data_IF_021812565457
#
_entry.id   IF_021812565457
#
_cell.length_a   1.000
_cell.length_b   1.000
_cell.length_c   1.000
_cell.angle_alpha   90.00
_cell.angle_beta   90.00
_cell.angle_gamma   90.00
#
_symmetry.space_group_name_H-M   'P 1'
#
loop_
_entity.id
_entity.type
_entity.pdbx_description
1 polymer ?
#
# COMPACT_ATOMS: atom_id res chain seq x y z
N UNK A 1 11.53 31.63 31.10
CA UNK A 1 12.59 31.16 30.19
C UNK A 1 12.34 29.90 29.51
N UNK A 2 11.81 29.53 28.54
CA UNK A 2 11.66 27.69 28.10
C UNK A 2 13.01 26.91 27.79
N UNK A 3 12.75 26.23 28.68
CA UNK A 3 13.30 24.75 28.56
C UNK A 3 13.62 24.75 26.81
N UNK A 4 12.97 24.00 26.39
CA UNK A 4 12.37 23.80 24.98
C UNK A 4 13.08 24.24 23.80
N UNK A 5 13.64 25.77 24.23
CA UNK A 5 14.36 26.78 23.11
C UNK A 5 16.07 26.15 23.21
N UNK A 6 16.23 25.57 24.64
CA UNK A 6 17.68 25.13 24.76
C UNK A 6 18.15 23.80 24.57
N UNK A 7 17.26 23.20 23.97
CA UNK A 7 17.16 21.59 23.81
C UNK A 7 17.88 21.04 22.13
N UNK A 8 18.50 20.16 21.72
CA UNK A 8 18.88 20.08 20.29
C UNK A 8 17.39 19.78 19.68
N UNK A 9 17.78 20.29 18.18
CA UNK A 9 16.56 19.86 17.39
C UNK A 9 15.93 18.51 17.21
N UNK A 10 17.06 17.56 16.93
CA UNK A 10 17.61 16.23 17.42
C UNK A 10 16.31 15.40 18.49
N UNK A 11 17.05 15.94 19.64
CA UNK A 11 16.09 15.66 20.66
C UNK A 11 14.49 15.89 20.47
N UNK A 12 14.25 17.42 20.28
CA UNK A 12 12.95 17.93 20.21
C UNK A 12 12.41 17.43 18.85
N UNK A 13 12.85 16.72 17.77
CA UNK A 13 12.39 15.49 17.04
C UNK A 13 12.11 14.62 17.07
N UNK A 14 12.76 13.97 18.32
CA UNK A 14 12.72 12.67 18.68
C UNK A 14 11.06 12.44 19.84
N UNK A 15 10.80 13.21 20.79
CA UNK A 15 9.86 14.07 21.65
C UNK A 15 8.82 14.13 20.94
N UNK A 16 9.10 14.93 19.77
CA UNK A 16 7.93 14.98 18.87
C UNK A 16 7.40 14.08 18.40
N UNK A 17 8.29 13.15 17.43
CA UNK A 17 7.88 12.09 16.91
C UNK A 17 6.91 10.75 17.95
N UNK A 18 7.65 10.33 18.96
CA UNK A 18 7.47 9.56 20.01
C UNK A 18 5.67 9.88 20.60
N UNK A 19 5.55 11.13 20.76
CA UNK A 19 4.19 11.67 21.14
C UNK A 19 3.30 11.67 19.73
N UNK A 20 3.70 11.87 18.99
CA UNK A 20 3.25 11.64 17.42
C UNK A 20 2.79 10.33 16.93
N UNK A 21 3.73 9.69 17.68
CA UNK A 21 3.01 8.15 16.90
C UNK A 21 1.99 7.44 18.07
N UNK A 22 1.80 8.08 18.98
CA UNK A 22 0.59 8.00 20.07
C UNK A 22 -0.57 8.85 19.71
N UNK A 23 -0.42 9.26 18.28
CA UNK A 23 -1.39 10.19 17.57
C UNK A 23 -1.44 9.85 16.34
N UNK A 24 -2.07 8.54 15.92
CA UNK A 24 -2.83 8.34 14.89
C UNK A 24 -3.53 6.96 14.61
N UNK A 25 -4.48 6.39 14.31
CA UNK A 25 -5.90 7.57 13.67
C UNK A 25 -6.65 7.88 14.11
N UNK A 26 -7.79 8.84 14.52
CA UNK A 26 -9.06 8.78 15.36
C UNK A 26 -10.03 8.83 14.65
N UNK A 27 -10.76 8.33 14.88
CA UNK A 27 -12.46 7.83 14.44
C UNK A 27 -12.54 6.48 13.14
N UNK A 28 -13.51 5.50 14.11
CA UNK A 28 -14.30 4.79 13.38
C UNK A 28 -15.56 4.74 12.79
N UNK A 29 -16.32 5.13 11.94
CA UNK A 29 -17.60 5.43 11.95
C UNK A 29 -18.57 4.27 11.75
N UNK A 30 -19.64 4.12 12.47
CA UNK A 30 -20.26 2.91 12.90
C UNK A 30 -21.53 3.59 12.53
N UNK A 31 -22.39 3.06 11.25
CA UNK A 31 -23.66 3.86 11.13
C UNK A 31 -23.89 5.70 10.84
N UNK A 32 -22.63 5.77 10.65
CA UNK A 32 -22.22 7.17 10.18
C UNK A 32 -22.05 8.09 11.71
N UNK A 33 -21.98 7.50 12.89
CA UNK A 33 -21.56 8.23 13.74
C UNK A 33 -20.54 7.30 14.31
N UNK A 34 -19.78 9.09 15.25
CA UNK A 34 -18.21 8.15 15.36
C UNK A 34 -18.59 7.33 16.42
N UNK A 35 -18.20 6.20 16.70
CA UNK A 35 -18.13 5.36 17.65
C UNK A 35 -17.09 5.21 18.13
N UNK A 36 -16.21 5.08 19.35
CA UNK A 36 -15.19 5.18 19.48
C UNK A 36 -14.42 4.14 20.16
N UNK A 37 -13.45 3.87 19.88
CA UNK A 37 -12.23 3.05 20.76
C UNK A 37 -12.12 4.07 21.63
N UNK A 38 -12.27 3.38 23.03
CA UNK A 38 -11.76 3.90 24.38
C UNK A 38 -11.99 5.43 24.40
N UNK A 39 -13.31 5.70 24.89
CA UNK A 39 -13.27 7.55 24.94
C UNK A 39 -11.90 8.00 25.58
N UNK A 40 -11.40 7.23 26.80
CA UNK A 40 -10.23 7.95 27.29
C UNK A 40 -8.89 7.45 26.62
N UNK A 41 -8.50 6.67 25.48
CA UNK A 41 -7.92 6.69 24.34
C UNK A 41 -7.40 8.11 23.74
N UNK A 42 -8.82 8.52 23.33
CA UNK A 42 -9.19 9.18 22.67
C UNK A 42 -9.12 10.76 23.24
N UNK A 43 -9.36 10.80 24.10
CA UNK A 43 -9.41 11.97 25.18
C UNK A 43 -8.02 12.23 25.52
N UNK A 44 -7.40 10.83 25.83
CA UNK A 44 -5.36 11.20 26.23
C UNK A 44 -4.97 11.57 24.86
N UNK A 45 -5.13 10.75 23.80
CA UNK A 45 -4.54 10.79 22.60
C UNK A 45 -4.82 12.36 21.91
N UNK A 46 -6.11 13.18 22.53
CA UNK A 46 -6.69 14.27 21.39
C UNK A 46 -6.11 15.49 22.70
N UNK A 47 -5.73 14.76 23.91
CA UNK A 47 -5.34 16.21 24.86
C UNK A 47 -3.73 15.91 24.76
N UNK A 48 -3.22 14.86 24.31
CA UNK A 48 -1.48 14.76 23.95
C UNK A 48 -1.39 15.83 22.99
N UNK A 49 -2.36 15.35 21.67
CA UNK A 49 -2.08 15.93 20.42
C UNK A 49 -2.43 17.38 20.85
N UNK A 50 -3.53 17.61 21.31
CA UNK A 50 -3.22 19.94 21.86
C UNK A 50 -2.51 19.73 22.81
N UNK A 51 -1.66 19.45 23.45
CA UNK A 51 -0.87 19.51 23.98
C UNK A 51 0.46 19.86 23.03
N UNK A 52 0.79 18.61 22.54
CA UNK A 52 1.72 18.84 21.56
C UNK A 52 1.91 20.15 20.12
N UNK A 53 0.26 20.38 20.03
CA UNK A 53 0.29 21.22 18.93
C UNK A 53 0.30 22.99 20.02
N UNK A 54 -0.21 22.71 21.43
CA UNK A 54 0.30 23.92 22.06
C UNK A 54 1.95 24.33 22.28
N UNK A 55 2.43 23.94 22.33
CA UNK A 55 4.21 23.88 22.28
C UNK A 55 4.99 24.80 20.46
N UNK A 56 3.69 24.51 19.91
CA UNK A 56 4.00 25.25 18.81
C UNK A 56 4.26 26.56 18.65
N UNK A 57 3.60 27.54 19.43
CA UNK A 57 3.10 28.38 19.80
C UNK A 57 4.19 29.34 20.52
N UNK A 58 5.10 28.01 20.93
CA UNK A 58 6.51 28.82 21.74
C UNK A 58 7.72 29.13 20.82
N UNK A 59 8.04 28.93 19.90
CA UNK A 59 8.79 29.50 18.80
C UNK A 59 8.57 29.27 17.49
N UNK A 60 9.49 29.45 16.56
CA UNK A 60 9.30 28.97 14.95
C UNK A 60 9.90 28.21 14.80
N UNK A 61 11.19 27.62 15.34
CA UNK A 61 11.86 26.84 15.33
C UNK A 61 11.54 25.74 15.98
N UNK A 62 10.42 25.05 16.77
CA UNK A 62 9.55 24.52 17.25
C UNK A 62 8.91 24.17 16.97
N UNK A 63 7.94 24.74 16.40
CA UNK A 63 6.53 24.68 15.00
C UNK A 63 7.47 23.72 13.82
N UNK A 64 8.19 24.35 13.14
CA UNK A 64 8.70 23.87 11.98
C UNK A 64 9.17 22.91 12.32
N UNK A 65 10.05 22.17 13.26
CA UNK A 65 10.63 20.57 13.59
C UNK A 65 8.61 19.98 13.94
N UNK A 66 8.17 20.40 14.87
CA UNK A 66 6.81 19.85 14.85
C UNK A 66 6.01 19.40 13.01
N UNK A 67 5.67 20.17 12.71
CA UNK A 67 5.50 20.08 11.15
C UNK A 67 6.04 19.18 10.48
N UNK A 68 7.69 19.05 10.54
CA UNK A 68 8.30 17.93 10.24
C UNK A 68 8.29 16.82 10.51
N UNK A 69 8.07 16.66 11.84
CA UNK A 69 7.82 15.39 12.48
C UNK A 69 6.24 15.00 12.18
N UNK A 70 5.62 16.04 12.51
CA UNK A 70 4.08 15.64 11.52
C UNK A 70 4.09 14.87 10.36
N UNK A 71 5.11 15.91 9.52
CA UNK A 71 5.07 15.33 8.13
C UNK A 71 5.48 14.00 7.88
N UNK A 72 6.59 13.26 8.59
CA UNK A 72 6.84 12.16 9.00
C UNK A 72 6.70 11.59 9.47
N UNK A 73 5.41 11.56 10.46
CA UNK A 73 4.55 10.14 11.30
C UNK A 73 3.36 10.15 9.96
N UNK A 74 3.08 11.06 9.23
CA UNK A 74 2.19 10.75 8.07
C UNK A 74 2.90 10.05 7.12
N UNK A 75 4.13 10.25 6.28
CA UNK A 75 4.66 9.34 5.48
C UNK A 75 4.76 8.15 5.80
N UNK A 76 4.84 7.67 6.64
CA UNK A 76 4.26 6.45 7.55
C UNK A 76 3.49 5.87 7.65
N UNK A 77 2.35 6.65 7.43
CA UNK A 77 0.74 6.18 7.68
C UNK A 77 0.88 5.28 6.19
N UNK A 78 0.06 4.16 6.00
CA UNK A 78 -0.31 3.80 4.89
C UNK A 78 -1.93 4.01 4.82
N UNK A 79 -1.63 4.79 3.58
CA UNK A 79 -3.13 5.36 2.89
C UNK A 79 -3.44 4.22 1.84
N UNK A 80 -4.66 3.44 2.04
CA UNK A 80 -5.04 2.76 1.11
C UNK A 80 -6.22 3.30 0.32
N UNK A 81 -5.58 3.13 -0.93
CA UNK A 81 -6.62 4.00 -2.34
C UNK A 81 -7.91 3.64 -2.14
N UNK A 82 -8.09 1.72 -1.58
CA UNK A 82 -9.48 1.17 -2.37
C UNK A 82 -10.35 1.62 -0.84
N UNK A 83 -10.01 1.99 0.15
CA UNK A 83 -11.28 2.75 1.43
C UNK A 83 -11.32 4.03 1.12
N UNK A 84 -12.78 4.28 1.21
CA UNK A 84 -13.26 5.35 0.93
C UNK A 84 -12.32 6.63 2.11
N UNK A 85 -12.49 6.00 3.21
CA UNK A 85 -12.71 6.26 4.78
C UNK A 85 -10.30 6.86 4.36
N UNK A 86 -9.71 6.18 3.70
CA UNK A 86 -8.29 6.43 4.00
C UNK A 86 -7.83 7.46 2.74
N UNK A 87 -8.72 7.18 1.32
CA UNK A 87 -8.58 8.60 0.77
C UNK A 87 -9.15 9.88 1.21
N UNK A 88 -10.46 9.92 2.01
CA UNK A 88 -10.58 11.37 2.54
C UNK A 88 -9.45 11.95 3.34
N UNK A 89 -9.00 10.75 4.00
CA UNK A 89 -8.03 11.21 5.06
C UNK A 89 -6.44 12.53 3.89
N UNK A 90 -6.27 11.25 2.48
CA UNK A 90 -5.57 11.96 2.20
C UNK A 90 -6.06 13.04 1.67
N UNK A 91 -7.38 13.46 1.31
CA UNK A 91 -7.53 14.88 0.46
C UNK A 91 -7.64 15.96 1.67
N UNK A 92 -8.27 15.41 3.07
CA UNK A 92 -7.76 16.34 4.54
C UNK A 92 -6.51 16.67 4.34
N UNK A 93 -5.57 16.09 4.53
CA UNK A 93 -4.37 15.68 4.53
C UNK A 93 -3.98 17.06 2.99
N UNK A 94 -4.74 16.86 1.92
CA UNK A 94 -3.79 17.74 0.60
C UNK A 94 -4.79 19.26 0.92
N UNK A 95 -5.67 19.22 1.33
CA UNK A 95 -5.87 20.60 1.73
C UNK A 95 -5.63 21.43 3.17
N UNK A 96 -4.90 20.40 3.65
CA UNK A 96 -4.08 21.37 5.35
C UNK A 96 -2.67 21.97 5.00
N UNK A 97 -3.26 22.81 4.16
CA UNK A 97 -1.98 24.07 4.07
C UNK A 97 -0.74 24.14 4.60
N UNK A 98 -1.01 23.96 6.35
CA UNK A 98 -0.39 24.33 7.08
C UNK A 98 1.06 23.09 6.88
N UNK A 99 0.04 21.62 6.39
CA UNK A 99 0.93 20.52 6.90
C UNK A 99 1.44 19.66 5.73
N UNK A 100 0.17 20.01 4.14
CA UNK A 100 1.17 19.51 3.30
C UNK A 100 2.44 19.70 2.55
N UNK A 101 2.86 21.09 2.92
CA UNK A 101 4.23 21.42 2.51
C UNK A 101 5.67 20.50 3.10
N UNK A 102 5.08 19.75 4.30
CA UNK A 102 5.97 19.51 5.30
C UNK A 102 5.97 18.05 5.21
N UNK A 103 4.69 16.95 3.96
CA UNK A 103 5.00 16.00 3.93
C UNK A 103 5.68 15.27 2.73
N UNK A 104 7.08 14.15 3.35
CA UNK A 104 8.30 14.57 2.13
C UNK A 104 8.09 12.99 1.16
N UNK A 105 7.33 11.80 2.49
CA UNK A 105 7.29 10.52 1.54
C UNK A 105 5.63 10.53 1.92
N UNK A 106 5.46 9.41 0.96
CA UNK A 106 3.77 9.02 0.84
C UNK A 106 3.67 7.90 0.52
N UNK A 107 3.18 6.89 2.01
CA UNK A 107 2.78 5.37 1.64
C UNK A 107 1.49 5.03 1.30
N UNK A 108 1.78 4.10 0.21
CA UNK A 108 -0.06 4.23 -0.21
C UNK A 108 -0.26 2.23 -0.65
N UNK A 109 -0.81 2.10 -0.34
CA UNK A 109 -1.23 0.62 -0.58
C UNK A 109 -2.73 0.46 -1.20
N UNK A 110 -3.09 -0.40 -1.82
CA UNK A 110 -4.43 -1.07 -2.17
C UNK A 110 -5.27 -2.15 -2.06
N UNK A 111 -4.91 -2.22 -0.87
CA UNK A 111 -5.91 -3.98 -0.05
C UNK A 111 -6.96 -4.52 -0.77
N UNK A 112 -6.40 -5.81 -1.34
CA UNK A 112 -7.90 -6.27 -1.84
C UNK A 112 -8.25 -7.13 -0.21
N UNK A 113 -9.75 -7.28 -0.03
CA UNK A 113 -10.56 -8.54 0.88
C UNK A 113 -10.61 -9.63 -0.21
N UNK A 114 -10.75 -10.76 0.71
CA UNK A 114 -10.78 -11.91 -0.27
C UNK A 114 -12.20 -12.24 -0.58
N UNK A 115 -12.72 -13.15 -1.24
CA UNK A 115 -14.11 -13.07 -1.64
C UNK A 115 -14.65 -14.83 -0.28
N UNK A 116 -13.87 -15.23 0.30
CA UNK A 116 -14.11 -16.11 1.48
C UNK A 116 -13.76 -15.21 2.96
N UNK A 117 -13.78 -13.70 2.70
CA UNK A 117 -13.09 -12.97 3.93
C UNK A 117 -14.31 -13.05 4.97
N UNK A 118 -14.17 -13.36 6.18
CA UNK A 118 -13.39 -14.28 7.38
C UNK A 118 -12.75 -15.58 7.30
N UNK A 119 -13.89 -16.08 6.76
CA UNK A 119 -13.59 -17.81 6.69
C UNK A 119 -11.96 -18.08 6.61
N UNK A 120 -11.38 -17.51 5.89
CA UNK A 120 -9.71 -17.66 5.48
C UNK A 120 -8.80 -17.75 6.24
N UNK A 121 -9.43 -17.15 8.10
CA UNK A 121 -8.86 -17.08 8.84
C UNK A 121 -8.98 -18.23 9.84
N UNK A 122 -9.68 -19.45 9.76
CA UNK A 122 -9.80 -20.00 10.66
C UNK A 122 -9.83 -21.50 10.10
N UNK A 123 -9.00 -22.29 11.26
CA UNK A 123 -9.04 -23.67 11.31
C UNK A 123 -10.25 -24.11 12.41
N UNK A 124 -11.21 -23.29 12.90
CA UNK A 124 -12.12 -23.41 13.98
C UNK A 124 -13.17 -24.21 13.72
N UNK A 125 -13.60 -25.13 14.07
CA UNK A 125 -14.90 -25.81 13.75
C UNK A 125 -16.44 -25.03 13.05
N UNK A 126 -16.90 -25.16 12.56
CA UNK A 126 -17.83 -24.37 11.68
C UNK A 126 -18.98 -23.77 12.22
N UNK A 127 -19.77 -24.53 13.41
CA UNK A 127 -20.70 -23.81 14.19
C UNK A 127 -20.07 -22.81 15.01
N UNK A 128 -18.89 -22.72 15.62
CA UNK A 128 -19.17 -21.44 16.86
C UNK A 128 -18.71 -20.14 15.49
N UNK A 129 -18.23 -20.33 14.35
CA UNK A 129 -17.91 -19.28 13.32
C UNK A 129 -19.64 -18.97 12.91
N UNK A 130 -20.35 -19.63 12.74
CA UNK A 130 -22.09 -18.93 12.49
C UNK A 130 -22.63 -17.91 13.01
N UNK A 131 -22.39 -18.17 14.13
CA UNK A 131 -22.54 -17.13 15.45
C UNK A 131 -22.29 -16.15 15.39
N UNK A 132 -21.11 -15.83 15.46
CA UNK A 132 -19.79 -14.80 15.56
C UNK A 132 -20.15 -14.06 13.93
N UNK A 133 -20.30 -14.67 12.55
CA UNK A 133 -20.32 -14.02 11.40
C UNK A 133 -21.92 -13.26 11.39
N UNK A 134 -22.80 -14.09 11.84
CA UNK A 134 -24.62 -13.33 11.60
C UNK A 134 -24.86 -12.22 12.56
N UNK A 135 -23.47 -12.09 14.00
CA UNK A 135 -23.62 -11.06 14.63
C UNK A 135 -22.90 -9.70 13.75
N UNK A 136 -21.84 -10.15 12.42
CA UNK A 136 -21.29 -8.92 11.98
C UNK A 136 -21.67 -8.75 10.72
N UNK A 137 -22.41 -9.70 10.20
CA UNK A 137 -22.75 -10.04 8.65
C UNK A 137 -23.33 -8.27 8.18
N UNK A 138 -24.15 -7.85 9.37
CA UNK A 138 -24.79 -6.64 8.79
C UNK A 138 -23.58 -5.08 8.61
N UNK A 139 -22.47 -5.77 9.77
CA UNK A 139 -21.08 -4.19 9.59
C UNK A 139 -20.65 -4.70 8.62
N UNK A 140 -20.23 -5.51 8.10
CA UNK A 140 -19.40 -6.34 6.80
C UNK A 140 -20.31 -6.07 5.90
N UNK A 141 -21.63 -5.62 5.51
CA UNK A 141 -22.81 -5.33 4.53
C UNK A 141 -22.53 -3.97 4.39
N UNK A 142 -22.58 -3.44 5.49
CA UNK A 142 -22.43 -2.20 5.98
C UNK A 142 -21.26 -1.16 5.30
N UNK A 143 -19.82 -1.77 5.31
CA UNK A 143 -18.83 -0.99 4.97
C UNK A 143 -18.79 -1.55 3.64
N UNK A 144 -19.66 -2.75 3.04
CA UNK A 144 -19.44 -3.28 1.58
C UNK A 144 -20.66 -2.10 0.91
N UNK A 145 -21.48 -1.75 1.60
CA UNK A 145 -22.51 -0.94 0.81
C UNK A 145 -21.88 0.50 0.86
N UNK A 146 -21.04 1.13 1.57
CA UNK A 146 -20.44 2.07 1.69
C UNK A 146 -19.27 2.05 1.12
N UNK A 147 -18.83 1.28 0.29
CA UNK A 147 -17.18 1.19 -0.25
C UNK A 147 -17.85 1.46 -2.05
N UNK A 148 -19.01 0.00 -2.00
CA UNK A 148 -18.79 -0.90 -3.28
C UNK A 148 -19.40 0.68 -4.38
N UNK A 149 -19.91 1.61 -4.27
CA UNK A 149 -19.71 3.09 -5.18
C UNK A 149 -18.96 3.55 -5.42
N UNK A 150 -17.82 3.83 -4.26
CA UNK A 150 -16.49 4.40 -3.99
C UNK A 150 -15.17 3.94 -5.41
N UNK A 151 -15.36 2.64 -5.63
CA UNK A 151 -14.34 1.70 -6.44
C UNK A 151 -15.22 0.48 -7.13
N UNK A 152 -16.40 0.52 -7.63
CA UNK A 152 -16.95 -0.54 -7.60
C UNK A 152 -16.05 -1.85 -8.43
N UNK A 153 -15.38 -1.46 -8.93
CA UNK A 153 -14.07 -2.63 -9.93
C UNK A 153 -13.22 -3.12 -9.37
N UNK A 154 -13.02 -2.47 -8.16
CA UNK A 154 -12.08 -3.55 -7.32
C UNK A 154 -12.68 -4.31 -5.74
N UNK A 155 -13.71 -4.64 -5.89
CA UNK A 155 -14.99 -5.47 -5.18
C UNK A 155 -14.59 -6.95 -5.98
N UNK A 156 -13.92 -7.73 -5.49
CA UNK A 156 -14.42 -9.09 -5.95
C UNK A 156 -15.33 -9.69 -4.63
N UNK A 157 -14.76 -9.11 -3.17
CA UNK A 157 -15.47 -9.64 -1.95
C UNK A 157 -17.18 -9.13 -2.25
N UNK A 158 -18.16 -9.97 -1.82
CA UNK A 158 -19.57 -9.36 -1.43
C UNK A 158 -19.87 -10.85 -0.41
N UNK A 159 -21.12 -9.75 0.21
CA UNK A 159 -21.90 -10.37 0.96
C UNK A 159 -22.56 -11.85 0.74
N UNK A 160 -22.64 -11.59 -0.36
CA UNK A 160 -23.47 -13.66 -0.79
C UNK A 160 -21.87 -14.45 -0.66
N UNK A 161 -20.71 -13.96 -1.06
CA UNK A 161 -20.14 -15.10 -1.13
C UNK A 161 -19.71 -16.10 0.42
N UNK A 162 -20.03 -15.15 1.45
CA UNK A 162 -20.15 -15.29 2.88
C UNK A 162 -21.18 -16.30 3.28
N UNK A 163 -22.54 -15.60 2.49
CA UNK A 163 -24.04 -16.68 2.45
C UNK A 163 -23.75 -18.03 1.81
N UNK A 164 -22.97 -17.87 0.48
CA UNK A 164 -22.53 -19.24 -0.10
C UNK A 164 -21.78 -20.33 0.83
N UNK A 165 -20.91 -19.63 1.06
CA UNK A 165 -19.82 -20.53 1.68
C UNK A 165 -20.97 -20.97 3.26
N UNK A 166 -21.16 -20.67 4.23
CA UNK A 166 -22.52 -21.19 4.92
C UNK A 166 -22.82 -21.84 4.50
N UNK A 167 -23.95 -21.50 3.34
CA UNK A 167 -24.83 -22.81 3.18
C UNK A 167 -24.15 -24.30 2.59
N UNK A 168 -23.07 -24.30 2.50
CA UNK A 168 -21.98 -25.34 2.10
C UNK A 168 -22.18 -25.46 0.37
N UNK A 169 -22.55 -24.20 -0.17
CA UNK A 169 -22.47 -24.15 -1.38
C UNK A 169 -21.15 -24.20 -2.07
N UNK A 170 -20.20 -24.90 -2.38
CA UNK A 170 -18.50 -25.25 -2.94
C UNK A 170 -18.92 -24.67 -4.75
N UNK A 171 -19.89 -24.27 -4.86
CA UNK A 171 -19.78 -23.46 -6.36
C UNK A 171 -18.73 -22.60 -6.57
N UNK A 172 -18.10 -22.93 -7.67
CA UNK A 172 -17.11 -22.26 -8.23
C UNK A 172 -17.51 -20.79 -8.01
N UNK A 173 -16.63 -20.19 -6.73
CA UNK A 173 -16.84 -18.60 -7.01
C UNK A 173 -16.16 -18.14 -8.56
N UNK A 174 -17.29 -17.28 -9.18
CA UNK A 174 -16.70 -17.10 -10.71
C UNK A 174 -15.19 -16.26 -10.21
N UNK A 175 -14.25 -17.01 -10.77
CA UNK A 175 -12.53 -16.28 -10.70
C UNK A 175 -13.00 -15.11 -11.78
N UNK A 176 -13.69 -14.40 -11.56
CA UNK A 176 -13.87 -13.37 -12.33
C UNK A 176 -12.91 -12.21 -12.03
N UNK A 177 -11.75 -12.35 -12.84
CA UNK A 177 -10.64 -11.86 -13.16
C UNK A 177 -11.50 -10.37 -13.70
N UNK A 178 -11.77 -9.13 -12.71
CA UNK A 178 -12.75 -7.85 -13.12
C UNK A 178 -12.05 -7.33 -14.15
N UNK A 179 -12.03 -7.30 -15.34
CA UNK A 179 -11.57 -6.56 -16.31
C UNK A 179 -11.30 -4.96 -16.10
N UNK A 180 -9.85 -4.76 -16.41
CA UNK A 180 -9.09 -3.19 -16.05
C UNK A 180 -10.59 -2.77 -16.87
N UNK A 181 -11.35 -1.84 -16.36
CA UNK A 181 -12.14 -0.75 -16.97
C UNK A 181 -11.59 0.77 -16.83
N UNK A 182 -10.64 0.98 -18.17
CA UNK A 182 -9.73 2.33 -18.17
C UNK A 182 -10.43 3.66 -17.83
N UNK A 183 -11.93 3.54 -18.15
CA UNK A 183 -12.61 4.76 -18.20
C UNK A 183 -12.92 5.13 -16.75
N UNK A 184 -13.18 4.19 -15.24
CA UNK A 184 -13.69 4.44 -14.28
C UNK A 184 -12.44 4.98 -13.36
N UNK A 185 -11.41 3.93 -13.68
CA UNK A 185 -9.68 4.67 -13.54
C UNK A 185 -9.14 5.68 -13.58
N UNK A 186 -9.85 6.57 -14.94
CA UNK A 186 -9.65 7.70 -15.35
C UNK A 186 -10.30 9.01 -14.26
N UNK A 187 -11.64 8.87 -14.02
CA UNK A 187 -11.86 9.71 -13.13
C UNK A 187 -10.95 9.89 -11.60
N UNK A 188 -10.94 8.61 -11.39
CA UNK A 188 -10.20 8.40 -9.94
C UNK A 188 -8.64 8.81 -10.21
N UNK A 189 -7.83 8.13 -10.97
CA UNK A 189 -6.71 8.79 -11.06
C UNK A 189 -6.65 10.74 -11.18
N UNK A 190 -7.51 10.81 -11.85
CA UNK A 190 -7.69 12.91 -11.63
C UNK A 190 -7.87 12.89 -9.93
N UNK A 191 -8.87 12.85 -9.33
CA UNK A 191 -9.21 12.83 -8.03
C UNK A 191 -8.28 12.59 -6.97
N UNK A 192 -7.40 11.33 -7.23
CA UNK A 192 -6.16 10.79 -6.59
C UNK A 192 -4.65 12.00 -6.85
N UNK A 193 -4.36 12.41 -8.53
CA UNK A 193 -3.96 13.49 -8.61
C UNK A 193 -3.95 15.03 -8.28
N UNK A 194 -5.10 15.13 -8.02
CA UNK A 194 -5.34 16.77 -7.25
C UNK A 194 -5.60 16.35 -5.79
N UNK A 195 -5.01 15.29 -5.15
CA UNK A 195 -5.03 15.31 -3.22
C UNK A 195 -3.09 15.00 -3.52
N UNK A 196 -2.80 14.99 -4.41
CA UNK A 196 -1.17 15.12 -4.78
C UNK A 196 -0.64 16.33 -5.11
N UNK A 197 -1.38 17.05 -6.14
CA UNK A 197 -0.80 18.75 -6.45
C UNK A 197 -0.10 19.60 -5.31
N UNK A 198 -1.35 19.07 -4.19
CA UNK A 198 -0.82 20.31 -2.67
C UNK A 198 0.74 19.48 -2.35
N UNK A 199 0.69 18.29 -2.21
CA UNK A 199 1.89 17.30 -2.08
C UNK A 199 3.55 17.91 -2.03
N UNK A 200 3.75 18.68 -2.36
CA UNK A 200 4.60 19.88 -3.28
C UNK A 200 6.40 19.08 -2.68
N UNK A 201 6.37 18.69 -2.31
CA UNK A 201 7.48 18.47 -1.49
C UNK A 201 7.56 16.97 -0.99
N UNK A 202 7.20 16.19 -1.59
CA UNK A 202 7.28 14.67 -1.78
C UNK A 202 8.71 14.13 -2.48
N UNK A 203 9.43 13.14 -1.81
CA UNK A 203 10.77 12.95 -2.45
C UNK A 203 10.69 11.39 -2.52
N UNK A 204 10.09 11.01 -1.28
CA UNK A 204 9.98 9.26 -1.51
C UNK A 204 8.00 8.72 -1.65
N UNK A 205 8.32 7.67 -2.92
CA UNK A 205 6.64 7.59 -2.57
C UNK A 205 7.09 5.80 -2.48
N UNK A 206 6.24 5.30 -1.82
CA UNK A 206 6.14 3.55 -0.99
C UNK A 206 5.10 2.94 -1.52
N UNK A 207 4.90 2.57 -2.38
CA UNK A 207 3.49 1.43 -2.63
C UNK A 207 3.87 0.06 -2.03
N UNK A 208 2.76 0.07 -1.19
CA UNK A 208 2.77 -1.35 -0.45
C UNK A 208 1.68 -2.30 -0.94
N UNK A 209 2.27 -4.18 -0.78
CA UNK A 209 1.27 -4.51 -1.10
C UNK A 209 1.66 -6.10 -0.33
N UNK A 210 0.48 -5.87 0.87
CA UNK A 210 0.65 -7.00 1.79
C UNK A 210 -0.43 -8.11 1.34
N UNK A 211 -0.35 -9.18 0.84
CA UNK A 211 -1.60 -9.51 0.59
C UNK A 211 -2.47 -10.32 2.19
N UNK A 212 -1.69 -10.40 3.46
CA UNK A 212 -2.26 -10.60 4.39
C UNK A 212 -2.64 -9.99 5.37
N UNK A 213 -3.08 -8.38 4.70
CA UNK A 213 -3.34 -7.43 5.37
C UNK A 213 -4.76 -7.06 4.55
N UNK A 214 -6.16 -7.31 4.97
CA UNK A 214 -7.29 -6.35 4.66
C UNK A 214 -6.92 -5.33 4.77
N UNK A 215 -7.78 -4.17 4.35
CA UNK A 215 -8.42 -2.80 4.46
C UNK A 215 -8.68 -2.64 6.07
N UNK A 216 -8.33 -1.83 6.34
CA UNK A 216 -8.18 -1.40 8.01
C UNK A 216 -10.03 -1.40 8.16
N UNK A 217 -10.55 -1.05 7.96
CA UNK A 217 -11.98 -1.14 8.74
C UNK A 217 -12.31 -2.58 8.74
N UNK A 218 -12.19 -4.05 7.64
CA UNK A 218 -12.00 -4.80 8.10
C UNK A 218 -11.14 -5.54 9.39
N UNK A 219 -9.98 -4.79 9.03
CA UNK A 219 -9.23 -5.26 10.06
C UNK A 219 -9.47 -5.04 11.46
N UNK A 220 -10.57 -3.67 11.50
CA UNK A 220 -11.00 -3.35 12.81
C UNK A 220 -12.13 -4.68 13.44
N UNK A 221 -12.76 -4.52 12.41
CA UNK A 221 -14.12 -5.66 12.71
C UNK A 221 -13.56 -7.25 13.28
N UNK A 222 -12.65 -7.58 12.57
CA UNK A 222 -11.70 -8.72 13.02
C UNK A 222 -11.07 -8.68 14.45
N UNK A 223 -10.67 -7.21 14.69
CA UNK A 223 -10.09 -6.84 16.21
C UNK A 223 -11.13 -6.81 16.65
N UNK A 224 -12.45 -6.33 16.86
CA UNK A 224 -13.78 -6.43 17.47
C UNK A 224 -14.30 -8.08 17.93
N UNK A 225 -13.73 -8.37 16.96
CA UNK A 225 -13.88 -10.41 17.22
C UNK A 225 -13.59 -10.89 18.36
N UNK A 226 -12.46 -10.31 18.80
CA UNK A 226 -11.08 -10.57 19.65
C UNK A 226 -10.52 -11.98 19.06
N UNK A 227 -10.48 -12.32 17.82
CA UNK A 227 -9.93 -13.39 17.33
C UNK A 227 -7.85 -13.16 17.22
N UNK A 228 -7.60 -12.26 17.72
CA UNK A 228 -6.28 -11.42 17.60
C UNK A 228 -5.61 -12.20 18.74
N UNK A 229 -6.69 -12.31 19.62
CA UNK A 229 -6.29 -13.33 20.83
C UNK A 229 -5.24 -15.03 20.69
N UNK A 230 -5.74 -15.12 19.56
CA UNK A 230 -6.51 -16.73 19.07
C UNK A 230 -4.89 -17.42 18.22
N UNK A 231 -4.92 -16.48 17.01
CA UNK A 231 -3.65 -16.45 16.02
C UNK A 231 -2.44 -15.97 16.00
N UNK A 232 -1.69 -16.92 16.12
CA UNK A 232 -0.28 -16.41 15.82
C UNK A 232 0.10 -15.62 14.84
N UNK A 233 1.20 -14.13 14.60
CA UNK A 233 1.32 -14.22 13.30
C UNK A 233 1.59 -15.14 12.05
N UNK A 234 2.14 -16.36 12.17
CA UNK A 234 2.47 -17.60 11.19
C UNK A 234 1.26 -17.89 10.54
N UNK A 235 0.47 -17.64 11.44
CA UNK A 235 -1.37 -17.98 10.53
C UNK A 235 -1.79 -17.44 9.52
N UNK A 236 -1.56 -16.03 9.74
CA UNK A 236 -1.58 -15.05 8.97
C UNK A 236 -0.94 -15.23 7.58
N UNK A 237 0.05 -15.92 7.87
CA UNK A 237 1.22 -15.66 6.53
C UNK A 237 0.71 -17.24 5.39
N UNK A 238 0.15 -18.09 6.10
CA UNK A 238 -0.11 -19.48 5.31
C UNK A 238 -1.89 -19.09 4.51
N UNK A 239 -1.99 -18.28 5.45
CA UNK A 239 -3.78 -17.91 4.32
C UNK A 239 -3.59 -17.47 2.67
N UNK A 240 -2.58 -16.29 2.54
CA UNK A 240 -2.91 -15.73 1.76
C UNK A 240 -1.71 -15.80 0.51
N UNK A 241 -1.70 -17.83 0.63
CA UNK A 241 -0.71 -18.01 -0.19
C UNK A 241 -1.68 -18.33 -1.91
N UNK A 242 -3.31 -18.69 -1.51
CA UNK A 242 -4.34 -19.18 -2.13
C UNK A 242 -5.34 -18.52 -3.16
N UNK A 243 -5.26 -16.83 -3.11
CA UNK A 243 -5.75 -15.89 -4.12
C UNK A 243 -5.67 -14.82 -4.98
N UNK A 244 -6.17 -14.60 -5.79
CA UNK A 244 -5.81 -13.40 -6.60
C UNK A 244 -5.90 -12.14 -6.37
N UNK A 245 -4.91 -11.70 -5.22
CA UNK A 245 -4.59 -10.53 -4.47
C UNK A 245 -3.46 -9.65 -5.82
N UNK A 246 -2.59 -10.52 -6.54
CA UNK A 246 -1.78 -9.96 -7.42
C UNK A 246 -2.56 -8.86 -8.50
N UNK A 247 -3.52 -9.13 -8.68
CA UNK A 247 -4.82 -8.31 -9.71
C UNK A 247 -4.75 -6.52 -9.22
N UNK A 248 -5.46 -6.53 -7.65
CA UNK A 248 -5.26 -5.51 -7.32
C UNK A 248 -4.40 -4.68 -6.78
N UNK A 249 -3.37 -5.59 -6.66
CA UNK A 249 -2.07 -4.89 -6.71
C UNK A 249 -1.24 -4.06 -7.59
N UNK A 250 -1.59 -5.09 -8.88
CA UNK A 250 -1.78 -4.06 -10.69
C UNK A 250 -2.10 -3.47 -10.52
N UNK A 251 -3.78 -2.99 -10.16
CA UNK A 251 -4.41 -1.92 -10.12
C UNK A 251 -4.05 -0.73 -9.37
N UNK A 252 -3.81 -0.83 -7.97
CA UNK A 252 -3.47 0.04 -7.44
C UNK A 252 -1.74 0.60 -7.83
N UNK A 253 -1.19 0.06 -8.64
CA UNK A 253 0.32 0.70 -8.94
C UNK A 253 -0.07 1.08 -10.22
N UNK A 254 -1.19 0.83 -11.39
CA UNK A 254 -1.18 1.98 -12.65
C UNK A 254 -2.27 3.34 -11.66
N UNK A 255 -3.08 3.44 -10.99
CA UNK A 255 -3.48 4.10 -10.40
C UNK A 255 -2.49 5.28 -10.18
N UNK A 256 -1.78 4.80 -8.90
CA UNK A 256 -0.78 5.48 -8.45
C UNK A 256 0.07 6.33 -9.11
N UNK A 257 0.52 5.39 -10.45
CA UNK A 257 1.77 5.97 -11.51
C UNK A 257 1.00 7.45 -12.44
N UNK A 258 -0.42 6.92 -12.36
CA UNK A 258 -1.24 7.68 -13.24
C UNK A 258 -1.34 9.08 -12.93
N UNK A 259 -1.96 8.92 -11.04
CA UNK A 259 -2.15 10.09 -10.41
C UNK A 259 -0.41 10.69 -10.02
N UNK A 260 0.96 10.41 -9.87
CA UNK A 260 1.61 10.88 -9.45
C UNK A 260 2.02 11.66 -11.15
N UNK A 261 1.68 10.93 -12.55
CA UNK A 261 2.16 11.67 -13.76
C UNK A 261 0.86 12.93 -13.76
N UNK A 262 0.29 12.84 -13.55
CA UNK A 262 -1.65 13.93 -13.93
C UNK A 262 -0.90 14.92 -12.51
N UNK A 263 -0.32 14.94 -11.51
CA UNK A 263 -0.38 15.84 -10.63
C UNK A 263 1.47 16.50 -10.84
N UNK A 264 2.43 15.71 -11.70
CA UNK A 264 3.79 16.54 -12.25
C UNK A 264 4.14 15.91 -10.79
N UNK A 265 3.83 15.01 -9.97
CA UNK A 265 5.21 14.50 -8.91
C UNK A 265 6.26 13.27 -9.41
N UNK A 266 7.47 14.34 -9.01
CA UNK A 266 8.66 13.37 -9.73
C UNK A 266 9.44 12.91 -8.28
N UNK A 267 9.23 11.35 -7.91
CA UNK A 267 10.09 11.12 -6.93
C UNK A 267 11.08 11.60 -6.83
N UNK A 268 12.29 11.28 -6.23
CA UNK A 268 13.88 10.88 -6.18
C UNK A 268 14.05 9.64 -5.68
N UNK A 269 13.02 8.94 -4.63
CA UNK A 269 13.29 8.09 -4.24
C UNK A 269 11.68 7.00 -4.49
N UNK A 270 11.49 5.31 -5.16
CA UNK A 270 10.61 4.86 -5.34
C UNK A 270 10.76 3.44 -4.85
N UNK A 271 10.07 2.95 -3.47
CA UNK A 271 10.10 1.96 -3.04
C UNK A 271 8.93 1.12 -3.16
N UNK A 272 8.67 0.20 -4.57
CA UNK A 272 7.56 -0.71 -5.08
C UNK A 272 7.75 -1.93 -5.08
N UNK A 273 6.20 -2.41 -4.28
CA UNK A 273 5.60 -3.67 -4.27
C UNK A 273 5.13 -4.26 -5.71
N UNK A 274 5.89 -5.16 -6.64
CA UNK A 274 5.64 -5.10 -8.01
C UNK A 274 5.75 -6.79 -7.73
N UNK A 275 5.45 -7.20 -9.49
CA UNK A 275 5.13 -8.95 -9.67
C UNK A 275 6.39 -8.38 -10.54
N UNK A 276 7.81 -9.38 -10.18
CA UNK A 276 9.02 -9.84 -10.69
C UNK A 276 8.97 -10.72 -11.74
N UNK A 277 9.43 -10.44 -13.13
CA UNK A 277 9.21 -11.34 -14.17
C UNK A 277 10.64 -11.64 -13.98
N UNK A 278 11.73 -10.87 -14.07
CA UNK A 278 13.02 -11.01 -13.93
C UNK A 278 13.97 -9.96 -13.11
N UNK A 279 15.39 -10.38 -12.90
CA UNK A 279 16.33 -9.74 -11.68
C UNK A 279 16.09 -8.07 -12.51
N UNK A 280 15.94 -7.74 -13.70
CA UNK A 280 16.01 -6.79 -14.44
C UNK A 280 14.82 -6.27 -14.82
N UNK A 281 13.55 -7.01 -14.84
CA UNK A 281 12.20 -6.48 -14.84
C UNK A 281 11.05 -6.96 -14.26
N UNK A 282 9.89 -6.27 -13.83
CA UNK A 282 8.78 -6.38 -13.42
C UNK A 282 7.69 -6.19 -14.34
N UNK A 283 6.68 -6.22 -13.72
CA UNK A 283 5.38 -6.32 -14.20
C UNK A 283 4.28 -5.49 -13.81
N UNK A 284 3.83 -3.91 -14.92
CA UNK A 284 3.30 -3.41 -14.78
C UNK A 284 2.44 -2.61 -16.19
N UNK A 285 0.97 -2.74 -16.09
CA UNK A 285 0.23 -2.05 -16.68
C UNK A 285 0.07 -0.29 -16.43
N UNK A 286 0.98 0.12 -16.08
CA UNK A 286 1.48 1.39 -16.61
C UNK A 286 1.92 1.99 -17.80
N UNK A 287 1.77 2.74 -18.42
CA UNK A 287 2.06 2.97 -19.80
C UNK A 287 3.68 3.25 -19.70
N UNK A 288 4.28 2.95 -20.69
CA UNK A 288 6.42 3.24 -20.90
C UNK A 288 6.08 4.51 -20.86
N UNK A 289 5.62 5.37 -21.35
CA UNK A 289 5.54 7.14 -21.54
C UNK A 289 4.82 7.37 -19.96
N UNK A 290 4.46 6.85 -19.24
CA UNK A 290 3.87 7.10 -17.89
C UNK A 290 5.28 6.95 -16.85
N UNK A 291 5.72 5.84 -17.16
CA UNK A 291 7.09 5.72 -15.98
C UNK A 291 7.85 6.43 -16.51
N UNK A 292 8.58 6.55 -17.41
CA UNK A 292 9.61 7.49 -17.97
C UNK A 292 9.07 8.71 -17.38
N UNK A 293 8.70 9.31 -17.81
CA UNK A 293 8.25 10.39 -16.93
C UNK A 293 7.86 10.82 -15.43
N UNK A 294 7.65 10.03 -14.56
CA UNK A 294 7.59 9.88 -13.41
C UNK A 294 8.92 9.29 -12.77
N UNK A 295 10.00 8.36 -13.49
CA UNK A 295 10.94 7.76 -12.95
C UNK A 295 12.24 8.68 -13.49
N UNK A 296 12.30 9.81 -14.26
CA UNK A 296 13.05 10.63 -14.73
C UNK A 296 14.08 11.03 -13.58
N UNK A 297 13.61 11.22 -12.45
CA UNK A 297 14.29 11.51 -11.40
C UNK A 297 14.58 10.74 -10.21
N UNK A 298 14.52 9.86 -10.38
CA UNK A 298 14.93 8.31 -9.28
C UNK A 298 16.48 8.08 -9.46
N UNK A 299 16.72 8.03 -8.41
CA UNK A 299 18.06 7.97 -7.30
C UNK A 299 17.87 6.68 -7.22
N UNK A 300 16.86 6.37 -6.27
CA UNK A 300 16.79 5.11 -5.66
C UNK A 300 15.75 4.53 -5.72
N UNK A 301 15.52 3.49 -6.12
CA UNK A 301 14.52 2.45 -6.88
C UNK A 301 14.34 0.87 -5.60
N UNK A 302 13.50 0.76 -5.12
CA UNK A 302 13.53 -0.49 -4.36
C UNK A 302 12.32 -1.08 -5.06
N UNK A 303 12.40 -2.53 -5.28
CA UNK A 303 11.78 -3.58 -5.96
C UNK A 303 11.46 -4.58 -5.17
N UNK A 304 10.33 -4.37 -4.96
CA UNK A 304 9.57 -6.14 -3.93
C UNK A 304 8.93 -6.71 -4.26
N UNK A 305 9.23 -8.12 -4.24
CA UNK A 305 8.77 -9.13 -4.92
C UNK A 305 7.56 -9.62 -4.26
N UNK A 306 6.32 -8.80 -4.10
CA UNK A 306 5.32 -8.56 -3.31
C UNK A 306 4.14 -9.75 -3.17
N UNK A 307 3.61 -9.74 -4.81
CA UNK A 307 2.73 -11.00 -5.20
C UNK A 307 3.14 -11.67 -6.44
N UNK A 308 2.56 -12.51 -6.82
CA UNK A 308 2.15 -13.49 -8.19
C UNK A 308 0.78 -13.51 -8.31
N UNK A 309 0.25 -13.36 -9.56
CA UNK A 309 -1.07 -13.97 -9.96
C UNK A 309 -0.75 -15.66 -10.18
N UNK A 310 -2.19 -16.16 -9.57
CA UNK A 310 -2.19 -17.30 -9.14
C UNK A 310 -3.35 -18.13 -10.35
N UNK A 311 -3.68 -17.27 -11.07
CA UNK A 311 -4.20 -17.63 -12.46
C UNK A 311 -3.78 -18.31 -13.39
N UNK A 312 -4.86 -19.19 -14.19
CA UNK A 312 -4.07 -20.62 -15.56
C UNK A 312 -3.04 -19.48 -16.15
N UNK A 313 -1.88 -20.16 -16.31
CA UNK A 313 -0.87 -19.51 -17.03
C UNK A 313 -1.14 -18.21 -18.14
N UNK A 314 -2.02 -19.56 -18.97
CA UNK A 314 -1.78 -19.24 -20.56
C UNK A 314 -2.91 -17.51 -20.76
N UNK A 315 -3.80 -17.62 -20.45
CA UNK A 315 -4.69 -16.13 -20.40
C UNK A 315 -4.35 -15.03 -19.94
N UNK A 316 -4.00 -15.19 -19.03
CA UNK A 316 -2.97 -14.28 -17.87
C UNK A 316 -1.55 -13.82 -18.59
N UNK A 317 -1.17 -14.91 -19.03
CA UNK A 317 -0.03 -14.44 -20.02
C UNK A 317 0.10 -13.51 -21.10
N UNK A 318 -0.94 -14.09 -22.25
CA UNK A 318 -1.29 -12.91 -22.85
C UNK A 318 -2.04 -11.49 -22.88
N UNK A 319 -2.63 -11.31 -21.54
CA UNK A 319 -2.94 -10.01 -21.14
C UNK A 319 -1.44 -9.36 -20.84
N UNK A 320 -0.36 -9.99 -20.23
CA UNK A 320 0.87 -9.29 -19.61
C UNK A 320 2.03 -9.17 -20.68
N UNK A 321 1.56 -9.84 -22.07
CA UNK A 321 2.68 -9.47 -23.43
C UNK A 321 2.79 -7.99 -23.23
N UNK A 322 4.25 -7.45 -23.68
CA UNK A 322 4.18 -5.92 -23.80
C UNK A 322 4.29 -5.36 -22.09
N UNK A 323 3.56 -5.83 -20.90
CA UNK A 323 3.51 -5.32 -19.51
C UNK A 323 4.84 -5.41 -19.05
N UNK A 324 5.86 -6.19 -19.07
CA UNK A 324 7.10 -5.69 -18.43
C UNK A 324 7.45 -5.00 -19.08
N UNK A 325 8.25 -4.56 -17.38
CA UNK A 325 8.89 -3.30 -17.97
C UNK A 325 10.58 -3.54 -17.22
N UNK A 326 11.26 -3.28 -18.18
CA UNK A 326 12.85 -3.51 -17.84
C UNK A 326 13.82 -2.35 -17.31
N UNK A 327 14.37 -2.52 -16.62
CA UNK A 327 14.79 -1.72 -15.54
C UNK A 327 16.49 -0.95 -16.96
N UNK A 328 15.94 0.14 -17.25
CA UNK A 328 16.94 0.40 -17.84
C UNK A 328 16.92 2.30 -17.93
N UNK A 329 18.22 2.47 -18.70
CA UNK A 329 18.75 4.15 -18.49
C UNK A 329 17.94 4.94 -18.99
N UNK A 330 16.96 4.69 -19.75
CA UNK A 330 15.56 5.37 -20.79
C UNK A 330 14.50 5.38 -19.91
N UNK A 331 14.07 4.95 -19.56
CA UNK A 331 13.30 4.43 -18.30
C UNK A 331 13.80 5.49 -16.57
N UNK A 332 14.35 5.07 -15.58
CA UNK A 332 15.43 5.75 -14.70
C UNK A 332 16.62 6.33 -15.16
N UNK A 333 16.69 7.53 -16.16
CA UNK A 333 18.09 7.79 -16.03
C UNK A 333 19.11 8.20 -15.15
N UNK A 334 18.55 8.74 -14.16
CA UNK A 334 19.38 9.25 -12.76
C UNK A 334 19.28 7.92 -12.01
N UNK A 335 19.03 6.91 -11.93
CA UNK A 335 18.92 5.89 -10.91
C UNK A 335 20.86 5.64 -10.73
N UNK A 336 21.30 5.69 -9.09
CA UNK A 336 22.21 5.38 -8.74
C UNK A 336 21.90 4.43 -7.63
N UNK A 337 20.79 4.20 -6.82
CA UNK A 337 20.84 2.94 -6.33
C UNK A 337 19.38 1.80 -6.56
N UNK A 338 19.89 0.66 -6.60
CA UNK A 338 18.81 -0.27 -6.92
C UNK A 338 19.02 -1.46 -5.60
N UNK A 339 17.57 -1.55 -5.26
CA UNK A 339 17.06 -2.61 -4.22
C UNK A 339 16.47 -3.64 -4.70
N UNK A 340 16.62 -4.76 -4.67
CA UNK A 340 15.38 -5.81 -5.31
C UNK A 340 15.56 -7.35 -3.81
N UNK A 341 14.22 -6.98 -3.55
CA UNK A 341 14.02 -7.70 -2.07
C UNK A 341 12.73 -8.51 -2.76
N UNK A 342 13.08 -10.39 -2.27
CA UNK A 342 11.62 -11.17 -2.27
C UNK A 342 11.32 -11.21 -0.64
N UNK A 343 9.59 -10.79 -0.93
CA UNK A 343 9.03 -11.16 0.42
C UNK A 343 9.09 -12.57 0.60
N UNK A 344 9.59 -12.91 1.70
CA UNK A 344 9.75 -13.88 2.38
C UNK A 344 8.70 -14.87 2.05
N UNK A 345 7.25 -14.61 2.09
CA UNK A 345 5.75 -15.27 2.32
C UNK A 345 5.58 -15.47 1.30
N UNK A 346 6.22 -15.52 -0.30
CA UNK A 346 5.97 -16.19 -1.57
C UNK A 346 7.57 -16.99 -2.30
N UNK A 347 7.65 -17.77 -2.29
CA UNK A 347 8.69 -18.39 -2.84
C UNK A 347 8.86 -18.25 -4.30
N UNK A 348 9.71 -17.77 -4.58
CA UNK A 348 10.38 -17.57 -6.26
C UNK A 348 10.24 -18.48 -6.96
N UNK A 349 10.57 -19.51 -6.65
CA UNK A 349 10.14 -20.95 -7.16
C UNK A 349 9.07 -21.39 -7.93
N UNK A 350 8.17 -21.32 -7.16
CA UNK A 350 6.65 -21.85 -7.94
C UNK A 350 6.08 -20.89 -8.21
N UNK A 351 6.08 -19.75 -9.14
CA UNK A 351 5.07 -19.04 -10.19
C UNK A 351 6.31 -17.97 -10.80
N UNK A 352 7.10 -18.69 -11.07
CA UNK A 352 8.29 -18.05 -12.43
C UNK A 352 7.03 -18.04 -13.62
N UNK A 353 6.56 -17.11 -14.21
CA UNK A 353 5.78 -16.66 -15.78
C UNK A 353 7.19 -16.41 -16.15
N UNK A 354 8.32 -17.35 -16.94
CA UNK A 354 9.08 -16.95 -17.36
C UNK A 354 9.17 -16.57 -18.49
N UNK A 355 8.70 -15.36 -19.02
CA UNK A 355 8.16 -14.41 -20.06
C UNK A 355 9.64 -14.14 -21.17
N UNK A 356 10.02 -15.07 -20.66
CA UNK A 356 11.71 -14.85 -21.53
C UNK A 356 11.98 -13.68 -21.81
N UNK A 357 12.40 -12.45 -20.83
CA UNK A 357 12.14 -11.14 -20.74
C UNK A 357 14.19 -11.19 -21.78
N UNK A 358 14.29 -10.65 -22.73
CA UNK A 358 15.71 -10.63 -23.13
C UNK A 358 16.41 -10.00 -21.93
N UNK A 359 17.51 -10.02 -21.56
CA UNK A 359 18.61 -9.37 -20.78
C UNK A 359 19.03 -8.03 -21.77
N UNK A 360 19.20 -7.36 -20.99
CA UNK A 360 19.16 -5.40 -21.17
C UNK A 360 20.69 -5.72 -21.61
N UNK A 361 21.29 -4.61 -23.12
CA UNK A 361 22.46 -4.92 -23.58
C UNK A 361 23.21 -4.11 -22.45
N UNK A 362 24.59 -4.11 -22.16
CA UNK A 362 24.83 -3.05 -21.31
C UNK A 362 24.78 -1.71 -21.21
N UNK A 363 24.52 -1.48 -22.74
CA UNK A 363 24.33 0.06 -22.63
C UNK A 363 23.21 0.50 -22.38
N UNK A 364 22.24 0.13 -21.88
CA UNK A 364 20.61 0.45 -21.48
C UNK A 364 20.62 0.49 -19.64
N UNK A 365 21.84 -0.44 -19.43
CA UNK A 365 21.76 -0.45 -17.80
C UNK A 365 21.97 0.77 -17.42
N UNK A 366 21.37 1.13 -16.36
CA UNK A 366 21.61 2.46 -15.66
C UNK A 366 23.24 2.51 -14.86
N UNK A 367 23.33 3.25 -14.18
CA UNK A 367 25.24 3.51 -13.64
C UNK A 367 24.97 3.79 -12.52
N UNK A 368 24.34 1.77 -11.92
CA UNK A 368 24.38 2.04 -10.56
C UNK A 368 25.71 2.07 -9.94
N UNK A 369 26.02 2.90 -8.63
CA UNK A 369 26.68 3.25 -7.68
C UNK A 369 26.69 2.02 -6.44
N UNK A 370 25.26 1.67 -6.16
CA UNK A 370 24.79 0.68 -5.04
C UNK A 370 23.96 -0.50 -5.88
N UNK A 371 24.67 -1.43 -6.01
CA UNK A 371 22.81 -2.67 -5.93
C UNK A 371 22.74 -2.97 -4.54
N UNK A 372 21.50 -3.33 -3.95
CA UNK A 372 21.55 -4.41 -2.82
C UNK A 372 20.26 -5.23 -3.28
N UNK A 373 20.75 -6.96 -3.58
CA UNK A 373 20.13 -8.00 -3.40
C UNK A 373 19.40 -8.43 -1.90
N UNK A 374 18.34 -8.97 -2.12
CA UNK A 374 18.11 -9.13 -0.27
C UNK A 374 17.20 -10.58 -1.10
N UNK A 375 17.32 -11.98 -0.06
CA UNK A 375 16.79 -13.23 -0.18
C UNK A 375 16.51 -13.46 -1.97
N UNK A 376 17.87 -13.33 -2.36
CA UNK A 376 17.86 -14.05 -3.96
C UNK A 376 19.41 -14.71 -4.10
N UNK A 377 19.68 -15.47 -3.41
CA UNK A 377 20.89 -15.58 -3.48
C UNK A 377 21.48 -16.88 -4.23
N UNK A 378 20.37 -17.19 -5.07
CA UNK A 378 20.48 -18.16 -6.43
C UNK A 378 20.47 -17.22 -7.51
N UNK A 379 20.57 -16.05 -7.57
CA UNK A 379 19.70 -15.17 -8.46
C UNK A 379 21.44 -13.97 -8.69
N UNK A 380 22.40 -13.74 -7.88
CA UNK A 380 23.73 -13.08 -7.87
C UNK A 380 24.03 -13.34 -9.24
N UNK A 381 24.51 -14.11 -9.56
CA UNK A 381 25.30 -14.53 -10.99
C UNK A 381 24.84 -13.74 -12.04
N UNK A 382 23.72 -13.40 -11.85
CA UNK A 382 22.74 -12.79 -13.18
C UNK A 382 22.54 -11.22 -12.61
N UNK A 383 23.10 -11.06 -11.21
CA UNK A 383 22.75 -9.75 -11.21
C UNK A 383 23.86 -9.12 -11.76
N UNK A 384 25.37 -9.97 -10.91
CA UNK A 384 26.85 -9.77 -11.65
C UNK A 384 26.51 -8.95 -13.18
N UNK A 385 26.02 -10.69 -13.49
CA UNK A 385 26.00 -10.46 -14.99
C UNK A 385 25.58 -9.12 -16.05
N UNK A 386 24.12 -8.57 -15.26
CA UNK A 386 24.07 -7.31 -15.13
C UNK A 386 24.60 -6.44 -15.13
N UNK A 387 24.37 -5.97 -14.04
CA UNK A 387 24.75 -4.84 -13.12
C UNK A 387 26.30 -4.55 -13.02
N UNK A 388 27.39 -5.65 -12.50
CA UNK A 388 28.12 -6.02 -12.18
C UNK A 388 29.15 -5.15 -13.00
N UNK A 389 30.33 -4.34 -13.02
CA UNK A 389 30.95 -3.66 -13.75
C UNK A 389 32.46 -4.47 -13.24
#
# INVERSE_FOLDING_TARGET
MNILTKLPAELIEAILMDAATEISPPVAFVNGESKYRCHQEIEDGHSRAVQAMQFRLVCRTFRDLSWKSFGHVIGHTLFDIRSLESFMNLKALSECGALAPWVRKLTIGCSVVWDMYPFHFYRLPMREHADLISKNCDELEHVWQAEKDWYSNMFLWRPECVKRFMMGSYGSLPGSFVPYDQSAASSFSMSFADCLRPLRNIEEVNYTWDYSIPPMRYRNILRQLQFTKRLSEETWETIGTYYNGGSGAHHGLTLLMAALKEANVVPSILDLSVEMDSQFAFLTFTAPSTLARVCQKVKTLRLRHAYSPLLSRDAFREQCQGKIQVISRSMFPALEALNVAEVPAIPWNIYRLNYNTPLPEPSDVPALQRLEVLNFENYIPQFLKTYGR
#
